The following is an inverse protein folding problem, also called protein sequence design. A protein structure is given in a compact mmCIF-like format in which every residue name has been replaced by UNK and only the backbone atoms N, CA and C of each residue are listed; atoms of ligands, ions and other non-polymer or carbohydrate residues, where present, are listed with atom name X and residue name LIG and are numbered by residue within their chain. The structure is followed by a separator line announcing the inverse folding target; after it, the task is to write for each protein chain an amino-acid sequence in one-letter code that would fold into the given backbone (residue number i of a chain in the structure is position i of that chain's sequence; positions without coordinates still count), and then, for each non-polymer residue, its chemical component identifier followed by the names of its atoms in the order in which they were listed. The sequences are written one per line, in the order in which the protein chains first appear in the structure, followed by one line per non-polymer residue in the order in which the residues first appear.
data_IF_503463383539
#
_entry.id   IF_503463383539
#
_cell.length_a   1.000
_cell.length_b   1.000
_cell.length_c   1.000
_cell.angle_alpha   90.00
_cell.angle_beta   90.00
_cell.angle_gamma   90.00
#
_symmetry.space_group_name_H-M   'P 1'
#
loop_
_entity.id
_entity.type
_entity.pdbx_description
1 polymer ?
#
# COMPACT_ATOMS: atom_id res chain seq x y z
N UNK A 1 -40.61 11.57 7.11
CA UNK A 1 -39.67 11.18 6.61
C UNK A 1 -38.89 10.10 6.73
N UNK A 2 -39.09 9.12 6.35
CA UNK A 2 -39.16 7.48 7.02
C UNK A 2 -37.85 6.92 6.32
N UNK A 3 -36.57 6.41 7.28
CA UNK A 3 -35.67 6.06 6.87
C UNK A 3 -35.66 4.28 6.05
N UNK A 4 -35.41 4.07 5.29
CA UNK A 4 -35.59 2.84 4.39
C UNK A 4 -34.36 2.04 5.30
N UNK A 5 -34.64 1.14 6.17
CA UNK A 5 -33.31 0.21 6.48
C UNK A 5 -33.22 -0.67 5.57
N UNK A 6 -32.18 -0.95 5.25
CA UNK A 6 -31.45 -2.47 4.18
C UNK A 6 -31.20 -3.14 5.17
N UNK A 7 -32.25 -4.26 5.35
CA UNK A 7 -32.16 -5.14 5.30
C UNK A 7 -30.76 -6.23 4.68
N UNK A 8 -29.79 -6.54 5.16
CA UNK A 8 -28.63 -7.08 4.43
C UNK A 8 -28.62 -8.24 4.55
N UNK A 9 -29.32 -9.18 3.36
CA UNK A 9 -29.06 -10.44 3.23
C UNK A 9 -27.77 -11.19 3.86
N UNK A 10 -28.47 -12.06 4.63
CA UNK A 10 -27.13 -13.02 4.75
C UNK A 10 -26.34 -13.73 3.84
N UNK A 11 -25.05 -13.92 3.85
CA UNK A 11 -24.53 -14.22 2.75
C UNK A 11 -24.67 -15.68 2.03
N UNK A 12 -25.03 -16.64 3.08
CA UNK A 12 -26.04 -17.84 2.49
C UNK A 12 -27.32 -17.61 1.69
N UNK A 13 -27.88 -16.55 2.23
CA UNK A 13 -29.32 -16.51 1.25
C UNK A 13 -28.67 -15.65 0.01
N UNK A 14 -27.59 -14.65 0.01
CA UNK A 14 -27.43 -14.28 -1.14
C UNK A 14 -26.28 -15.08 -2.17
N UNK A 15 -25.77 -15.92 -1.73
CA UNK A 15 -24.82 -17.36 -2.36
C UNK A 15 -25.89 -17.94 -3.09
N UNK A 16 -27.17 -18.30 -2.70
CA UNK A 16 -28.44 -19.32 -2.74
C UNK A 16 -29.25 -18.49 -4.53
N UNK A 17 -30.09 -17.28 -3.95
CA UNK A 17 -30.29 -16.31 -4.75
C UNK A 17 -28.95 -16.27 -6.60
N UNK A 18 -28.15 -15.94 -6.15
CA UNK A 18 -27.35 -15.88 -7.33
C UNK A 18 -27.04 -17.05 -7.81
N UNK A 19 -26.75 -18.24 -7.12
CA UNK A 19 -26.61 -19.63 -8.08
C UNK A 19 -28.34 -19.43 -8.76
N UNK A 20 -29.07 -19.10 -8.32
CA UNK A 20 -30.54 -20.14 -8.99
C UNK A 20 -30.48 -18.46 -10.26
N UNK A 21 -29.98 -17.09 -10.46
CA UNK A 21 -29.76 -16.79 -11.71
C UNK A 21 -28.51 -17.01 -12.67
N UNK A 22 -28.00 -18.45 -11.93
CA UNK A 22 -27.01 -18.75 -13.19
C UNK A 22 -25.77 -17.64 -12.95
N UNK A 23 -25.39 -17.32 -11.72
CA UNK A 23 -24.56 -16.28 -11.23
C UNK A 23 -23.69 -17.39 -10.43
N UNK A 24 -22.31 -17.55 -10.94
CA UNK A 24 -21.41 -18.27 -10.02
C UNK A 24 -20.82 -17.66 -9.51
N UNK A 25 -20.68 -17.21 -8.19
CA UNK A 25 -19.89 -16.25 -7.49
C UNK A 25 -18.53 -17.15 -7.25
N UNK A 26 -17.62 -16.76 -7.69
CA UNK A 26 -16.13 -16.83 -7.71
C UNK A 26 -15.60 -16.48 -5.70
N UNK A 27 -15.16 -17.14 -4.83
CA UNK A 27 -15.20 -16.80 -3.62
C UNK A 27 -13.51 -16.69 -3.74
N UNK A 28 -12.86 -15.54 -2.80
CA UNK A 28 -11.18 -15.64 -2.67
C UNK A 28 -11.37 -16.91 -1.12
N UNK A 29 -10.22 -17.29 -1.71
CA UNK A 29 -9.29 -18.31 -1.01
C UNK A 29 -8.77 -17.64 -0.30
N UNK A 30 -9.67 -17.08 1.59
CA UNK A 30 -8.59 -16.93 2.41
C UNK A 30 -7.52 -18.01 2.44
N UNK A 31 -6.32 -17.15 2.62
CA UNK A 31 -5.18 -17.92 3.04
C UNK A 31 -5.81 -18.16 4.96
N UNK A 32 -5.13 -20.11 4.69
CA UNK A 32 -5.35 -20.33 6.20
C UNK A 32 -4.76 -19.83 7.11
N UNK A 33 -5.04 -18.64 7.89
CA UNK A 33 -4.76 -17.59 9.13
C UNK A 33 -5.48 -19.03 10.29
N UNK A 34 -4.59 -20.01 10.95
CA UNK A 34 -4.31 -20.70 11.89
C UNK A 34 -5.32 -20.01 12.73
N UNK A 35 -6.77 -20.77 12.94
CA UNK A 35 -8.10 -20.12 13.60
C UNK A 35 -7.95 -20.93 15.09
N UNK A 36 -7.22 -20.49 15.96
CA UNK A 36 -7.33 -20.59 16.85
C UNK A 36 -8.94 -19.73 17.74
N UNK A 37 -9.93 -20.83 17.93
CA UNK A 37 -10.81 -21.23 18.82
C UNK A 37 -11.53 -19.61 18.44
N UNK A 38 -12.87 -19.56 18.36
CA UNK A 38 -13.98 -19.03 19.08
C UNK A 38 -13.54 -17.99 20.07
N UNK A 39 -13.85 -17.09 20.74
CA UNK A 39 -14.24 -16.10 21.16
C UNK A 39 -14.52 -14.79 20.31
N UNK A 40 -15.94 -14.23 20.50
CA UNK A 40 -16.44 -13.29 20.37
C UNK A 40 -15.46 -12.22 19.63
N UNK A 41 -15.54 -12.15 18.62
CA UNK A 41 -14.44 -10.94 18.05
C UNK A 41 -15.32 -10.05 17.63
N UNK A 42 -15.92 -9.02 18.91
CA UNK A 42 -16.25 -7.54 18.85
C UNK A 42 -15.34 -7.23 17.79
N UNK A 43 -15.82 -6.45 16.51
CA UNK A 43 -14.82 -5.99 16.20
C UNK A 43 -13.95 -5.00 16.44
N UNK A 44 -12.70 -5.74 16.54
CA UNK A 44 -11.55 -5.03 16.76
C UNK A 44 -11.39 -3.91 15.43
N UNK A 45 -11.43 -2.95 15.55
CA UNK A 45 -10.83 -1.83 14.52
C UNK A 45 -9.90 -2.24 13.83
N UNK A 46 -9.73 -2.90 12.76
CA UNK A 46 -8.75 -2.97 11.70
C UNK A 46 -8.00 -1.81 12.13
N UNK A 47 -6.57 -2.53 12.54
CA UNK A 47 -5.54 -1.24 12.77
C UNK A 47 -5.52 -0.25 11.61
N UNK A 48 -6.52 0.49 11.63
CA UNK A 48 -6.28 1.80 10.85
C UNK A 48 -4.28 2.47 10.77
N UNK A 49 -4.33 1.75 9.49
CA UNK A 49 -2.90 2.29 8.96
C UNK A 49 -2.41 3.48 9.32
N UNK A 50 -2.26 4.32 10.24
CA UNK A 50 -2.30 5.30 10.86
C UNK A 50 -1.78 6.65 10.00
N UNK A 51 -1.72 7.21 8.98
CA UNK A 51 -1.34 8.41 8.30
C UNK A 51 -0.42 8.39 8.97
N UNK A 52 0.86 8.05 8.18
CA UNK A 52 2.07 8.17 8.61
C UNK A 52 2.84 6.92 8.55
N UNK A 53 2.32 6.01 8.36
CA UNK A 53 3.26 4.50 8.14
C UNK A 53 4.20 4.36 7.37
N UNK A 54 3.73 4.78 5.82
CA UNK A 54 4.89 4.85 4.80
C UNK A 54 4.53 6.20 3.54
N UNK A 55 5.68 5.99 3.16
CA UNK A 55 5.90 8.00 2.19
C UNK A 55 6.55 7.27 1.35
N UNK A 56 6.19 8.09 0.16
CA UNK A 56 6.80 7.59 -1.09
C UNK A 56 7.17 8.74 -1.38
N UNK A 57 8.22 8.59 -2.53
CA UNK A 57 9.31 9.75 -2.99
C UNK A 57 9.06 9.87 -4.58
N UNK A 58 8.45 10.38 -4.78
CA UNK A 58 8.75 10.49 -6.56
C UNK A 58 9.87 11.32 -6.88
N UNK A 59 10.34 11.17 -8.37
CA UNK A 59 10.47 12.18 -9.18
C UNK A 59 9.26 13.30 -9.39
N UNK A 60 9.89 14.90 -9.71
CA UNK A 60 9.12 15.60 -10.51
C UNK A 60 8.66 15.47 -11.75
N UNK A 61 7.79 15.81 -12.44
CA UNK A 61 7.55 15.83 -13.72
C UNK A 61 7.22 14.51 -14.05
N UNK A 62 7.10 13.36 -13.17
CA UNK A 62 6.41 12.06 -13.93
C UNK A 62 5.57 12.26 -15.06
N UNK A 63 5.80 10.65 -15.77
CA UNK A 63 4.59 10.35 -16.77
C UNK A 63 3.45 10.24 -16.17
N UNK A 64 2.17 10.75 -16.51
CA UNK A 64 0.64 10.04 -16.15
C UNK A 64 0.56 8.19 -16.03
N UNK A 65 0.76 8.41 -17.10
CA UNK A 65 0.75 6.16 -17.48
C UNK A 65 2.07 5.84 -16.30
N UNK A 66 2.90 6.14 -15.91
CA UNK A 66 3.83 5.98 -14.99
C UNK A 66 3.15 6.03 -13.57
N UNK A 67 2.64 6.99 -13.49
CA UNK A 67 1.59 7.07 -11.97
C UNK A 67 0.64 6.39 -11.51
N UNK A 68 -0.22 6.27 -12.72
CA UNK A 68 -1.30 5.44 -12.57
C UNK A 68 -0.87 3.64 -12.43
N UNK A 69 0.22 3.10 -13.24
CA UNK A 69 1.04 1.62 -13.04
C UNK A 69 1.62 1.85 -11.69
N UNK A 70 1.94 2.68 -11.23
CA UNK A 70 2.51 2.77 -9.72
C UNK A 70 0.96 3.31 -8.57
N UNK A 71 0.17 3.92 -8.68
CA UNK A 71 -1.14 3.62 -8.04
C UNK A 71 -1.63 2.41 -8.24
N UNK A 72 -1.62 2.04 -9.28
CA UNK A 72 -2.92 0.48 -9.18
C UNK A 72 -1.51 -0.80 -8.53
N UNK A 73 -0.32 -0.66 -8.60
CA UNK A 73 0.33 -1.25 -7.67
C UNK A 73 0.49 -1.28 -6.29
N UNK A 74 0.17 0.42 -5.85
CA UNK A 74 0.07 0.42 -4.41
C UNK A 74 -0.52 -0.41 -3.66
N UNK A 75 -2.02 -0.16 -4.31
CA UNK A 75 -3.07 -0.43 -4.14
C UNK A 75 -3.18 -2.03 -4.55
N UNK A 76 -2.86 -2.69 -5.00
CA UNK A 76 -2.95 -4.22 -4.95
C UNK A 76 -1.93 -4.41 -4.00
N UNK A 77 -0.92 -4.01 -3.23
CA UNK A 77 -0.25 -4.19 -2.51
C UNK A 77 -0.85 -3.96 -0.47
N UNK A 78 -2.39 -3.60 -0.76
CA UNK A 78 -2.72 -3.39 0.67
C UNK A 78 -3.16 -1.85 0.83
N UNK A 79 -4.05 -1.78 1.83
CA UNK A 79 -4.06 0.10 2.14
C UNK A 79 -3.31 0.44 2.83
N UNK A 80 -2.24 -0.52 3.49
CA UNK A 80 -1.40 0.91 4.06
C UNK A 80 -0.43 1.49 3.25
N UNK A 81 0.06 0.75 1.91
CA UNK A 81 0.84 1.21 0.58
C UNK A 81 -0.49 2.17 -0.34
N UNK A 82 -1.70 1.56 -0.41
CA UNK A 82 -2.57 2.60 -0.96
C UNK A 82 -2.98 3.79 -0.45
N UNK A 83 -2.42 3.90 0.76
CA UNK A 83 -2.87 5.38 1.37
C UNK A 83 -1.49 6.14 1.64
N UNK A 84 -0.23 5.44 1.32
CA UNK A 84 1.08 6.28 1.96
C UNK A 84 0.87 7.42 0.65
N UNK A 85 1.41 8.41 1.96
CA UNK A 85 1.64 10.16 1.30
C UNK A 85 2.41 9.92 0.04
N UNK A 86 2.25 10.64 -0.90
CA UNK A 86 3.34 10.80 -2.16
C UNK A 86 3.61 12.22 -2.05
N UNK A 87 5.05 12.26 -2.23
CA UNK A 87 5.76 13.60 -1.99
C UNK A 87 6.79 13.14 -3.46
N UNK A 88 6.56 14.40 -4.16
CA UNK A 88 7.37 14.73 -5.53
C UNK A 88 8.75 15.46 -4.83
N UNK A 89 10.10 15.19 -5.33
CA UNK A 89 11.21 15.79 -5.24
C UNK A 89 11.28 16.61 -5.96
N UNK A 90 11.05 17.96 -5.95
CA UNK A 90 12.01 18.73 -7.15
C UNK A 90 12.82 19.34 -7.02
N UNK A 91 13.98 19.33 -7.71
CA UNK A 91 15.31 19.63 -7.69
C UNK A 91 15.87 19.67 -6.74
N UNK A 92 15.71 18.08 -6.31
CA UNK A 92 16.84 17.39 -5.16
C UNK A 92 16.39 18.41 -3.84
N UNK A 93 15.08 18.75 -3.48
CA UNK A 93 15.24 19.27 -2.63
C UNK A 93 13.57 18.77 -1.84
N UNK A 94 13.67 18.70 -0.40
CA UNK A 94 12.38 18.02 0.26
C UNK A 94 11.54 18.91 0.66
N UNK A 95 11.03 19.72 0.88
CA UNK A 95 10.58 21.05 1.68
C UNK A 95 10.18 20.35 2.97
N UNK A 96 9.73 19.26 3.09
CA UNK A 96 9.52 18.65 4.85
C UNK A 96 9.97 17.60 4.40
N UNK A 97 10.82 16.30 5.15
CA UNK A 97 9.94 15.06 5.64
C UNK A 97 9.60 14.87 6.68
N UNK A 98 8.47 13.99 6.10
CA UNK A 98 7.54 13.55 6.96
C UNK A 98 7.91 12.24 7.81
N UNK A 99 8.00 12.71 8.92
CA UNK A 99 8.39 10.85 9.72
C UNK A 99 7.53 9.94 9.57
N UNK A 100 8.21 8.92 9.05
CA UNK A 100 7.62 7.47 8.67
C UNK A 100 8.55 6.33 8.86
N UNK A 101 7.62 5.23 9.17
CA UNK A 101 8.29 4.02 9.45
C UNK A 101 8.90 3.11 7.99
N UNK A 102 8.59 3.58 6.91
CA UNK A 102 9.01 3.22 5.47
C UNK A 102 8.80 4.32 5.13
N UNK A 103 10.10 3.97 4.07
CA UNK A 103 10.46 5.34 2.74
C UNK A 103 10.36 4.30 1.68
N UNK A 104 9.46 4.32 0.69
CA UNK A 104 9.72 3.83 -0.34
C UNK A 104 10.50 4.98 -1.61
N UNK A 105 11.51 4.90 -1.97
CA UNK A 105 12.36 6.05 -2.92
C UNK A 105 12.23 5.61 -4.38
N UNK A 106 12.01 6.71 -5.05
CA UNK A 106 11.94 6.25 -6.78
C UNK A 106 13.26 7.31 -6.72
N UNK A 107 14.02 6.08 -7.84
CA UNK A 107 15.47 6.99 -7.76
C UNK A 107 16.64 7.20 -7.30
N UNK A 108 17.87 7.37 -7.73
CA UNK A 108 18.86 7.84 -6.55
C UNK A 108 18.99 8.98 -6.28
N UNK A 109 18.41 10.23 -7.16
CA UNK A 109 18.41 11.10 -6.57
C UNK A 109 17.79 12.05 -5.46
N UNK A 110 16.45 11.03 -5.55
CA UNK A 110 15.54 11.04 -4.36
C UNK A 110 16.13 10.52 -3.28
N UNK A 111 16.81 9.26 -3.27
CA UNK A 111 16.78 8.93 -1.85
C UNK A 111 18.22 9.88 -1.07
N UNK A 112 19.28 10.56 -2.19
CA UNK A 112 20.22 11.67 -1.59
C UNK A 112 19.43 12.44 -0.67
N UNK A 113 18.17 13.50 -1.28
CA UNK A 113 17.69 14.24 -1.13
C UNK A 113 16.92 14.05 0.09
N UNK A 114 16.65 12.76 0.04
CA UNK A 114 15.49 12.16 1.62
C UNK A 114 16.59 12.06 2.59
N UNK A 115 17.76 11.47 2.33
CA UNK A 115 18.82 11.61 3.64
C UNK A 115 19.66 13.00 4.03
N UNK A 116 19.48 13.93 3.09
CA UNK A 116 20.14 15.35 3.46
C UNK A 116 19.02 15.70 4.56
N UNK A 117 17.48 15.57 4.43
CA UNK A 117 16.37 16.32 4.78
C UNK A 117 15.94 15.53 6.36
N UNK A 118 16.55 14.15 6.08
CA UNK A 118 16.01 13.24 7.53
C UNK A 118 17.08 13.11 8.74
N UNK A 119 16.45 13.40 9.86
CA UNK A 119 17.54 13.51 11.31
C UNK A 119 18.01 11.92 10.93
N UNK A 120 19.23 11.99 11.50
CA UNK A 120 19.74 10.63 11.73
C UNK A 120 19.45 9.04 12.61
N UNK A 121 18.76 9.92 13.88
CA UNK A 121 17.88 9.00 14.48
C UNK A 121 16.44 8.39 13.47
N UNK A 122 15.93 9.09 12.61
CA UNK A 122 14.74 8.78 11.99
C UNK A 122 15.31 8.16 11.03
N UNK A 123 16.54 8.11 10.41
CA UNK A 123 17.23 7.56 8.92
C UNK A 123 17.35 6.12 9.74
N UNK A 124 17.79 6.01 11.10
CA UNK A 124 18.53 4.94 11.45
C UNK A 124 17.11 3.39 11.75
N UNK A 125 16.32 4.16 11.96
CA UNK A 125 15.11 3.77 12.61
C UNK A 125 14.08 3.34 11.34
N UNK A 126 14.08 4.02 10.13
CA UNK A 126 13.15 3.52 9.20
C UNK A 126 13.68 2.48 7.93
N UNK A 127 12.45 2.28 7.93
CA UNK A 127 12.80 1.06 6.50
C UNK A 127 13.02 1.87 5.13
N UNK A 128 14.00 1.92 4.62
CA UNK A 128 14.26 2.40 3.05
C UNK A 128 14.24 1.54 2.05
N UNK A 129 13.41 2.12 1.06
CA UNK A 129 13.65 0.89 0.02
C UNK A 129 13.59 2.02 -1.56
N UNK A 130 14.31 1.46 -1.79
CA UNK A 130 15.13 2.17 -3.24
C UNK A 130 14.28 1.17 -4.40
N UNK A 131 13.90 2.19 -5.31
CA UNK A 131 13.11 1.66 -6.79
C UNK A 131 13.59 2.33 -7.68
N UNK A 132 13.91 2.06 -8.62
CA UNK A 132 13.81 2.72 -10.08
C UNK A 132 13.20 3.60 -10.14
N UNK A 133 13.40 4.26 -11.15
CA UNK A 133 12.49 6.09 -11.54
C UNK A 133 11.51 4.98 -12.27
N UNK A 134 10.31 6.04 -12.12
CA UNK A 134 8.93 5.91 -12.91
C UNK A 134 9.25 5.63 -14.08
N UNK A 135 9.73 6.19 -15.26
CA UNK A 135 9.98 5.73 -16.41
C UNK A 135 10.85 4.53 -16.77
N UNK A 136 12.10 4.34 -15.99
CA UNK A 136 12.12 2.86 -16.24
C UNK A 136 11.89 1.76 -15.79
N UNK A 137 10.91 1.82 -14.51
CA UNK A 137 9.70 1.01 -14.40
C UNK A 137 8.83 0.82 -15.29
N UNK A 138 7.64 2.04 -16.38
CA UNK A 138 7.68 1.73 -17.27
C UNK A 138 8.16 1.24 -18.27
N UNK A 139 9.25 1.40 -18.94
CA UNK A 139 9.39 1.38 -20.10
C UNK A 139 9.94 -0.53 -19.75
N UNK A 140 9.86 -1.18 -18.90
CA UNK A 140 11.01 -2.70 -18.54
C UNK A 140 10.03 -3.27 -18.26
N UNK A 141 9.96 -4.55 -18.71
CA UNK A 141 9.07 -5.29 -17.59
C UNK A 141 10.76 -6.25 -16.53
N UNK A 142 11.62 -5.99 -16.59
CA UNK A 142 12.71 -6.01 -15.51
C UNK A 142 12.51 -5.16 -14.65
N UNK A 143 12.34 -3.93 -14.97
CA UNK A 143 11.85 -2.69 -13.50
C UNK A 143 10.84 -3.14 -13.45
N UNK A 144 9.63 -3.83 -13.50
CA UNK A 144 8.35 -3.58 -13.22
C UNK A 144 8.52 -4.97 -11.87
N UNK A 145 9.55 -5.97 -12.39
CA UNK A 145 9.89 -7.32 -11.51
C UNK A 145 10.34 -6.73 -9.99
N UNK A 146 11.42 -5.54 -10.33
CA UNK A 146 12.21 -5.02 -9.49
C UNK A 146 10.97 -4.10 -8.53
N UNK A 147 10.19 -3.53 -8.78
CA UNK A 147 9.37 -2.50 -8.14
C UNK A 147 8.34 -3.50 -7.43
N UNK A 148 8.07 -5.07 -7.98
CA UNK A 148 7.11 -5.75 -7.33
C UNK A 148 7.69 -6.55 -6.39
N UNK A 149 9.29 -6.77 -6.46
CA UNK A 149 10.24 -7.02 -4.69
C UNK A 149 10.82 -6.45 -4.30
N UNK A 150 10.61 -5.13 -4.11
CA UNK A 150 10.72 -3.92 -3.76
C UNK A 150 9.15 -3.74 -2.96
N UNK A 151 8.24 -3.54 -3.27
CA UNK A 151 6.55 -3.63 -2.69
C UNK A 151 6.70 -5.01 -1.80
N UNK A 152 6.99 -5.64 -2.11
CA UNK A 152 7.01 -7.11 -1.44
C UNK A 152 7.93 -7.24 -0.45
N UNK A 153 9.13 -6.71 -0.13
CA UNK A 153 9.96 -6.15 1.19
C UNK A 153 9.51 -5.33 2.08
N UNK A 154 8.75 -4.23 1.32
CA UNK A 154 8.16 -3.18 2.16
C UNK A 154 7.07 -3.75 2.71
N UNK A 155 5.91 -4.64 2.26
CA UNK A 155 5.22 -5.22 2.99
C UNK A 155 5.59 -6.08 3.73
N UNK A 156 6.59 -7.04 3.86
CA UNK A 156 7.16 -7.53 5.07
C UNK A 156 7.14 -6.93 5.95
N UNK A 157 8.50 -5.71 5.83
CA UNK A 157 9.07 -4.75 6.69
C UNK A 157 7.82 -4.20 7.63
N UNK A 158 6.40 -3.54 7.03
CA UNK A 158 5.44 -3.31 7.60
C UNK A 158 4.61 -4.11 8.24
N UNK A 159 4.52 -5.31 7.97
CA UNK A 159 3.84 -6.58 8.80
C UNK A 159 4.74 -6.70 10.01
N UNK A 160 6.15 -6.71 9.84
CA UNK A 160 7.07 -7.30 10.97
C UNK A 160 7.54 -5.98 12.05
N UNK A 161 6.75 -4.46 11.30
CA UNK A 161 6.87 -3.46 12.69
C UNK A 161 5.54 -3.41 13.16
N UNK A 162 4.18 -3.41 12.74
CA UNK A 162 3.05 -3.11 13.37
C UNK A 162 1.90 -4.53 13.76
N UNK A 163 3.42 -5.28 14.44
CA UNK A 163 3.13 -6.52 15.18
C UNK A 163 3.44 -6.02 16.76
#
# INVERSE_FOLDING_TARGET
MSAVAHLSASPSHRTRVLRALGVMPWVQRAAASSRTNDTLAVTAPMPEAQVGDCVVLLPAGCDTKALDLLGRALHAFGPALARAARIEVRDGQLSAAPVARAYLVFGEAQAHALGRELPAATLNQAHIVLADEPAGVHASAAGKRRLWQALRNLRRALAQSGA
#
